data_IF_381829479347
#
_entry.id   IF_381829479347
#
_cell.length_a   1.000
_cell.length_b   1.000
_cell.length_c   1.000
_cell.angle_alpha   90.00
_cell.angle_beta   90.00
_cell.angle_gamma   90.00
#
_symmetry.space_group_name_H-M   'P 1'
#
loop_
_entity.id
_entity.type
_entity.pdbx_description
1 polymer ?
#
# COMPACT_ATOMS: atom_id res chain seq x y z
N UNK A 1 -17.74 -4.09 5.00
CA UNK A 1 -16.61 -3.79 5.18
C UNK A 1 -15.79 -3.38 4.19
N UNK A 2 -14.74 -2.99 4.82
CA UNK A 2 -13.54 -2.80 4.11
C UNK A 2 -11.95 -2.73 4.29
N UNK A 3 -11.05 -2.31 3.77
CA UNK A 3 -9.46 -2.93 4.18
C UNK A 3 -9.73 -2.39 5.91
N UNK A 4 -8.92 -3.26 7.01
CA UNK A 4 -8.03 -2.48 8.18
C UNK A 4 -7.22 -2.08 7.80
N UNK A 5 -7.15 -1.39 8.96
CA UNK A 5 -5.37 -0.38 8.87
C UNK A 5 -4.27 -1.42 9.16
N UNK A 6 -4.39 -2.61 9.71
CA UNK A 6 -3.19 -3.60 9.23
C UNK A 6 -2.88 -4.14 7.82
N UNK A 7 -4.40 -4.26 7.41
CA UNK A 7 -4.15 -4.80 6.16
C UNK A 7 -3.95 -3.81 5.42
N UNK A 8 -4.03 -2.80 5.10
CA UNK A 8 -3.56 -1.24 4.38
C UNK A 8 -1.92 -1.06 4.76
N UNK A 9 -1.86 -0.68 5.68
CA UNK A 9 -0.31 -0.98 6.36
C UNK A 9 0.62 -2.13 5.75
N UNK A 10 -0.07 -3.15 5.48
CA UNK A 10 1.02 -4.38 4.66
C UNK A 10 1.11 -4.34 3.60
N UNK A 11 0.11 -3.83 2.57
CA UNK A 11 -0.08 -3.48 1.61
C UNK A 11 0.38 -2.43 1.31
N UNK A 12 1.06 -0.94 1.66
CA UNK A 12 1.43 -0.15 1.32
C UNK A 12 3.17 -0.17 1.69
N UNK A 13 3.43 -1.47 2.48
CA UNK A 13 4.95 -2.01 2.20
C UNK A 13 5.43 -2.74 1.18
N UNK A 14 4.19 -3.18 0.17
CA UNK A 14 4.34 -3.91 -1.19
C UNK A 14 4.93 -3.44 -2.37
N UNK A 15 5.13 -2.18 -2.01
CA UNK A 15 5.58 -1.65 -3.36
C UNK A 15 6.89 -1.75 -3.88
N UNK A 16 6.59 -2.34 -5.41
CA UNK A 16 7.92 -2.77 -5.96
C UNK A 16 8.72 -1.94 -6.51
N UNK A 17 9.80 -2.23 -6.34
CA UNK A 17 10.86 -1.66 -6.93
C UNK A 17 10.66 -1.46 -8.84
N UNK A 18 10.89 -0.28 -9.26
CA UNK A 18 11.05 -0.26 -10.90
C UNK A 18 11.63 -1.37 -11.58
N UNK A 19 12.78 -1.68 -11.09
CA UNK A 19 13.15 -3.21 -11.93
C UNK A 19 11.94 -4.39 -11.28
N UNK A 20 11.43 -4.63 -10.45
CA UNK A 20 10.45 -5.59 -10.21
C UNK A 20 9.02 -5.21 -10.77
N UNK A 21 9.05 -3.90 -10.85
CA UNK A 21 8.08 -3.45 -11.95
C UNK A 21 7.94 -3.86 -13.25
N UNK A 22 9.21 -3.25 -13.80
CA UNK A 22 9.25 -3.68 -15.28
C UNK A 22 9.45 -5.18 -15.64
N UNK A 23 9.71 -5.90 -14.85
CA UNK A 23 9.83 -7.09 -14.88
C UNK A 23 8.60 -8.02 -14.74
N UNK A 24 8.10 -7.75 -13.86
CA UNK A 24 6.38 -7.75 -13.70
C UNK A 24 5.59 -7.72 -14.73
N UNK A 25 5.37 -6.56 -15.19
CA UNK A 25 5.22 -6.21 -16.53
C UNK A 25 5.00 -6.85 -17.56
N UNK A 26 6.37 -6.86 -17.88
CA UNK A 26 6.84 -7.59 -19.33
C UNK A 26 6.85 -9.26 -19.31
N UNK A 27 6.79 -9.86 -18.21
CA UNK A 27 6.38 -11.13 -17.90
C UNK A 27 5.70 -12.00 -18.77
N UNK A 28 6.07 -12.33 -19.97
CA UNK A 28 5.07 -13.37 -21.24
C UNK A 28 4.59 -14.19 -20.76
N UNK A 29 4.90 -15.38 -20.11
CA UNK A 29 5.21 -16.63 -19.70
C UNK A 29 3.65 -17.06 -18.91
N UNK A 30 3.63 -17.99 -18.67
CA UNK A 30 2.37 -18.52 -17.56
C UNK A 30 1.97 -17.75 -16.35
N UNK A 31 1.07 -17.06 -16.26
CA UNK A 31 0.81 -16.28 -14.75
C UNK A 31 0.90 -17.23 -13.07
N UNK A 32 0.47 -19.06 -13.97
CA UNK A 32 0.56 -19.71 -12.87
C UNK A 32 1.88 -20.41 -12.35
N UNK A 33 2.82 -20.05 -13.33
CA UNK A 33 4.00 -19.88 -12.59
C UNK A 33 4.74 -18.72 -11.65
N UNK A 34 4.22 -17.87 -11.55
CA UNK A 34 4.18 -17.20 -10.92
C UNK A 34 3.99 -17.31 -9.10
N UNK A 35 4.50 -16.98 -8.65
CA UNK A 35 3.92 -16.81 -7.16
C UNK A 35 3.15 -15.92 -6.38
N UNK A 36 2.66 -16.14 -5.22
CA UNK A 36 1.00 -15.68 -5.14
C UNK A 36 1.04 -14.23 -5.33
N UNK A 37 2.65 -13.52 -4.49
CA UNK A 37 2.99 -12.28 -4.06
C UNK A 37 3.32 -11.96 -5.31
N UNK A 38 4.00 -11.93 -6.29
CA UNK A 38 3.87 -11.65 -7.49
C UNK A 38 2.85 -11.56 -8.39
N UNK A 39 2.21 -12.41 -8.74
CA UNK A 39 0.36 -12.55 -9.24
C UNK A 39 -0.42 -11.15 -8.45
N UNK A 40 0.07 -10.89 -7.19
CA UNK A 40 -0.71 -10.12 -6.85
C UNK A 40 -0.48 -8.64 -6.80
N UNK A 41 0.96 -8.78 -6.96
CA UNK A 41 1.42 -7.27 -7.19
C UNK A 41 1.93 -7.11 -8.89
N UNK A 42 1.46 -8.02 -9.60
CA UNK A 42 1.31 -7.62 -10.82
C UNK A 42 -0.25 -7.37 -11.55
N UNK A 43 -1.05 -7.94 -10.61
CA UNK A 43 -2.40 -8.01 -10.51
C UNK A 43 -2.69 -5.95 -10.49
N UNK A 44 -1.86 -5.66 -9.56
CA UNK A 44 -1.98 -4.26 -8.50
C UNK A 44 -1.64 -3.35 -9.60
N UNK A 45 -0.21 -4.23 -10.19
CA UNK A 45 0.21 -2.32 -11.53
C UNK A 45 -0.37 -2.61 -12.41
N UNK A 46 -1.34 -3.00 -12.73
CA UNK A 46 -2.42 -3.22 -13.89
C UNK A 46 -3.78 -1.90 -13.37
N UNK A 47 -3.41 -1.67 -12.01
CA UNK A 47 -4.51 -0.48 -11.73
C UNK A 47 -4.00 0.28 -11.27
N UNK A 48 -4.70 1.79 -12.37
CA UNK A 48 -4.16 3.02 -12.14
C UNK A 48 -3.76 3.46 -10.86
N UNK A 49 -2.68 3.75 -10.07
CA UNK A 49 -2.02 4.64 -9.22
C UNK A 49 -2.68 3.65 -7.85
N UNK A 50 -2.45 2.32 -8.03
CA UNK A 50 -2.92 1.66 -6.74
C UNK A 50 -2.26 1.90 -5.75
N UNK A 51 -0.74 1.53 -5.48
CA UNK A 51 -0.19 1.46 -4.46
C UNK A 51 -0.51 3.44 -3.57
N UNK A 52 -0.88 3.98 -4.62
CA UNK A 52 -1.10 6.04 -4.37
C UNK A 52 -2.57 5.55 -3.68
N UNK A 53 -3.51 5.00 -3.60
CA UNK A 53 -4.50 5.03 -3.61
C UNK A 53 -4.90 4.10 -2.14
N UNK A 54 -3.77 3.20 -1.38
CA UNK A 54 -3.89 2.79 -0.62
C UNK A 54 -3.29 3.44 0.47
N UNK A 55 -1.87 3.89 0.54
CA UNK A 55 -1.60 5.55 0.80
C UNK A 55 -2.47 6.16 1.25
N UNK A 56 -3.43 6.25 0.33
CA UNK A 56 -4.27 7.82 0.46
C UNK A 56 -5.40 7.24 1.46
N UNK A 57 -5.77 5.72 1.66
CA UNK A 57 -6.70 5.14 2.26
C UNK A 57 -6.01 5.09 3.55
N UNK A 58 -5.06 4.81 4.02
CA UNK A 58 -4.59 4.46 4.91
C UNK A 58 -4.24 6.05 5.80
N UNK A 59 -3.67 7.37 5.29
CA UNK A 59 -3.72 7.98 5.35
C UNK A 59 -5.60 8.73 6.35
N UNK A 60 -6.34 8.40 5.59
CA UNK A 60 -7.72 8.85 5.36
C UNK A 60 -8.16 8.13 7.20
N UNK A 61 -7.34 6.68 7.07
CA UNK A 61 -7.92 5.92 8.45
C UNK A 61 -7.10 6.10 9.24
N UNK A 62 -6.21 7.01 9.32
CA UNK A 62 -5.09 7.18 10.90
C UNK A 62 -4.90 8.84 11.11
N UNK A 63 -5.58 9.35 9.78
CA UNK A 63 -6.14 10.95 10.10
C UNK A 63 -6.38 11.64 11.71
N UNK A 64 -7.68 11.23 12.42
CA UNK A 64 -8.15 11.66 12.95
C UNK A 64 -6.68 11.20 14.44
N UNK A 65 -6.49 9.78 14.53
CA UNK A 65 -5.91 10.09 15.59
C UNK A 65 -4.37 10.89 15.58
N UNK A 66 -3.64 10.63 14.45
CA UNK A 66 -2.43 11.68 14.39
C UNK A 66 -2.92 12.70 14.68
N UNK A 67 -3.80 13.65 14.35
CA UNK A 67 -3.92 14.96 15.16
C UNK A 67 -4.43 15.32 15.90
N UNK A 68 -4.99 14.03 16.55
CA UNK A 68 -5.44 14.29 18.02
C UNK A 68 -4.17 13.89 18.68
N UNK A 69 -3.10 12.76 18.50
CA UNK A 69 -1.83 12.61 18.90
C UNK A 69 -1.33 13.96 19.30
N UNK A 70 -0.56 14.72 17.80
CA UNK A 70 -0.15 16.14 17.85
C UNK A 70 -0.62 17.36 18.41
N UNK A 71 -1.98 17.40 18.64
CA UNK A 71 -2.92 18.15 19.43
C UNK A 71 -2.34 18.13 21.15
N UNK A 72 -2.58 16.95 21.82
CA UNK A 72 -2.24 16.65 23.41
C UNK A 72 -0.55 16.74 23.35
N UNK A 73 0.27 16.39 22.35
CA UNK A 73 1.79 16.66 22.90
C UNK A 73 1.91 18.00 22.53
N UNK A 74 1.23 19.07 21.95
CA UNK A 74 1.24 20.45 22.36
C UNK A 74 0.66 20.86 23.69
N UNK A 75 -0.57 20.39 23.97
CA UNK A 75 -0.56 20.52 25.77
C UNK A 75 0.42 20.52 26.56
N UNK A 76 1.15 19.22 26.36
CA UNK A 76 2.25 18.56 27.32
C UNK A 76 3.54 19.56 27.40
N UNK A 77 3.55 20.08 26.40
CA UNK A 77 5.07 21.14 26.35
C UNK A 77 4.67 22.51 27.08
N UNK A 78 3.34 22.61 27.16
CA UNK A 78 3.01 24.45 28.15
C UNK A 78 3.21 23.84 29.58
#
# INVERSE_FOLDING_TARGET
>A
DGLTIEQLEALARMVPTKEEEEKLLNYDGDVNELGLGERFVKEMLNLPLAFLRIEAMLYKETFEDEVLHLKKSFVTLE
#
